data_IF_436787846383
#
_entry.id   IF_436787846383
#
_cell.length_a   1.000
_cell.length_b   1.000
_cell.length_c   1.000
_cell.angle_alpha   90.00
_cell.angle_beta   90.00
_cell.angle_gamma   90.00
#
_symmetry.space_group_name_H-M   'P 1'
#
loop_
_entity.id
_entity.type
_entity.pdbx_description
1 polymer ?
#
# COMPACT_ATOMS: atom_id res chain seq x y z
N UNK A 1 30.88 -22.44 -11.26
CA UNK A 1 30.11 -22.65 -12.40
C UNK A 1 28.66 -23.43 -11.35
N UNK A 2 28.89 -24.50 -10.61
CA UNK A 2 27.04 -24.98 -10.36
C UNK A 2 26.61 -24.43 -9.29
N UNK A 3 27.27 -23.23 -8.42
CA UNK A 3 26.49 -22.72 -7.64
C UNK A 3 25.23 -22.27 -8.20
N UNK A 4 24.96 -21.83 -9.48
CA UNK A 4 24.70 -20.55 -9.84
C UNK A 4 23.01 -21.20 -10.73
N UNK A 5 23.53 -22.62 -10.95
CA UNK A 5 21.97 -23.02 -10.97
C UNK A 5 21.34 -23.74 -9.98
N UNK A 6 21.69 -23.60 -9.22
CA UNK A 6 21.04 -23.94 -7.67
C UNK A 6 20.03 -22.48 -7.36
N UNK A 7 20.46 -21.75 -7.74
CA UNK A 7 20.08 -20.27 -7.09
C UNK A 7 18.78 -19.74 -8.02
N UNK A 8 19.28 -20.28 -9.46
CA UNK A 8 17.87 -20.52 -10.69
C UNK A 8 16.93 -21.12 -10.62
N UNK A 9 16.88 -22.49 -9.87
CA UNK A 9 16.04 -23.43 -9.53
C UNK A 9 14.99 -22.65 -8.67
N UNK A 10 15.72 -22.56 -7.59
CA UNK A 10 15.08 -22.23 -6.37
C UNK A 10 13.59 -20.89 -6.42
N UNK A 11 13.99 -20.29 -7.40
CA UNK A 11 12.20 -19.18 -7.23
C UNK A 11 11.83 -20.06 -8.39
N UNK A 12 12.48 -20.43 -9.49
CA UNK A 12 11.38 -21.32 -10.38
C UNK A 12 10.20 -22.27 -9.49
N UNK A 13 10.83 -22.64 -8.72
CA UNK A 13 10.25 -23.94 -8.10
C UNK A 13 9.12 -23.53 -6.74
N UNK A 14 9.87 -22.13 -6.24
CA UNK A 14 8.91 -21.32 -5.66
C UNK A 14 7.63 -20.85 -6.27
N UNK A 15 7.91 -20.71 -7.28
CA UNK A 15 6.60 -20.09 -8.31
C UNK A 15 5.77 -20.98 -9.33
N UNK A 16 6.48 -22.30 -8.90
CA UNK A 16 5.70 -23.48 -9.78
C UNK A 16 4.52 -23.38 -9.50
N UNK A 17 4.30 -23.84 -7.93
CA UNK A 17 2.97 -24.46 -7.27
C UNK A 17 2.10 -22.79 -6.69
N UNK A 18 2.70 -21.48 -7.08
CA UNK A 18 2.53 -20.91 -6.33
C UNK A 18 0.85 -20.34 -6.06
N UNK A 19 0.56 -20.10 -5.18
CA UNK A 19 -1.14 -19.73 -5.29
C UNK A 19 -1.51 -18.38 -5.19
N UNK A 20 -1.37 -18.12 -6.67
CA UNK A 20 -2.11 -16.86 -7.38
C UNK A 20 -2.80 -16.12 -7.10
N UNK A 21 -3.42 -15.31 -6.63
CA UNK A 21 -5.05 -14.31 -6.43
C UNK A 21 -4.75 -12.61 -6.98
N UNK A 22 -5.41 -12.67 -7.93
CA UNK A 22 -5.87 -11.53 -8.56
C UNK A 22 -6.54 -10.67 -7.80
N UNK A 23 -6.45 -9.45 -7.34
CA UNK A 23 -7.96 -8.55 -7.11
C UNK A 23 -7.72 -7.54 -8.03
N UNK A 24 -9.16 -7.20 -8.26
CA UNK A 24 -9.69 -6.44 -9.09
C UNK A 24 -10.33 -5.39 -7.94
N UNK A 25 -9.36 -3.97 -7.68
CA UNK A 25 -10.04 -2.71 -6.54
C UNK A 25 -10.72 -2.06 -7.61
N UNK A 26 -11.67 -1.18 -6.93
CA UNK A 26 -11.85 -0.03 -6.83
C UNK A 26 -12.67 0.76 -5.94
N UNK A 27 -11.96 1.76 -5.25
CA UNK A 27 -12.27 2.34 -3.98
C UNK A 27 -13.33 3.75 -4.39
N UNK A 28 -14.54 3.78 -3.75
CA UNK A 28 -15.50 4.92 -3.76
C UNK A 28 -14.25 5.99 -3.59
N UNK A 29 -15.10 7.53 -4.52
CA UNK A 29 -14.21 8.68 -4.36
C UNK A 29 -14.58 9.13 -3.00
N UNK A 30 -13.07 10.24 -2.58
CA UNK A 30 -13.36 10.30 -1.31
C UNK A 30 -13.87 11.77 -1.22
N UNK A 31 -15.29 12.01 -0.61
CA UNK A 31 -16.24 13.20 -0.21
C UNK A 31 -15.30 13.47 0.42
N UNK A 32 -14.58 14.81 0.38
CA UNK A 32 -14.61 15.83 1.81
C UNK A 32 -15.53 16.63 1.72
N UNK A 33 -16.47 16.40 2.72
CA UNK A 33 -17.46 17.55 3.28
C UNK A 33 -16.72 18.17 3.60
N UNK A 34 -16.65 19.43 2.60
CA UNK A 34 -16.54 20.86 2.49
C UNK A 34 -16.95 22.03 4.20
N UNK A 35 -18.16 20.92 4.78
CA UNK A 35 -18.80 22.20 5.56
C UNK A 35 -17.48 21.99 7.16
N UNK A 36 -16.13 21.69 7.23
CA UNK A 36 -15.86 21.86 8.71
C UNK A 36 -14.88 23.19 8.64
N UNK A 37 -16.05 24.08 8.14
CA UNK A 37 -15.07 25.42 8.68
C UNK A 37 -14.86 25.82 9.80
N UNK A 38 -13.36 25.56 10.31
CA UNK A 38 -13.02 26.15 11.86
C UNK A 38 -11.50 25.68 11.99
N UNK A 39 -10.66 26.16 10.90
CA UNK A 39 -9.69 26.15 11.83
C UNK A 39 -9.32 26.92 13.20
N UNK A 40 -9.36 26.46 14.20
CA UNK A 40 -8.84 27.01 15.40
C UNK A 40 -7.27 26.54 15.50
N UNK A 41 -6.65 27.17 15.19
CA UNK A 41 -5.24 26.80 15.51
C UNK A 41 -4.66 26.99 16.63
N UNK A 42 -4.54 26.07 17.33
CA UNK A 42 -3.80 25.73 18.53
C UNK A 42 -3.49 24.46 18.57
N UNK A 43 -2.22 23.88 18.61
CA UNK A 43 -1.56 22.92 19.08
C UNK A 43 -2.42 21.54 19.74
N UNK A 44 -1.76 20.60 18.80
CA UNK A 44 -1.59 19.28 19.10
C UNK A 44 -1.61 18.87 20.46
N UNK A 45 -2.15 18.27 21.36
CA UNK A 45 -1.58 17.39 22.26
C UNK A 45 -1.42 15.99 21.68
N UNK A 46 -0.54 15.55 22.40
CA UNK A 46 -0.52 13.58 21.81
C UNK A 46 -1.73 13.09 22.99
N UNK A 47 -1.64 11.57 22.77
CA UNK A 47 -2.81 10.62 22.86
C UNK A 47 -4.30 10.84 23.71
N UNK A 48 -5.11 10.54 22.52
CA UNK A 48 -6.00 9.70 22.94
C UNK A 48 -6.95 9.56 21.91
N UNK A 49 -6.96 8.01 21.54
CA UNK A 49 -8.60 7.54 20.90
C UNK A 49 -9.40 8.07 19.77
N UNK A 50 -9.00 8.79 18.92
CA UNK A 50 -9.55 8.85 18.58
C UNK A 50 -10.03 8.82 16.82
N UNK A 51 -10.60 7.22 16.66
CA UNK A 51 -10.90 6.84 15.63
C UNK A 51 -12.04 7.65 14.79
N UNK A 52 -11.28 8.63 14.28
CA UNK A 52 -11.53 8.87 12.68
C UNK A 52 -12.47 8.01 12.16
N UNK A 53 -14.05 7.49 12.12
CA UNK A 53 -14.66 6.06 11.60
C UNK A 53 -14.91 6.33 10.28
N UNK A 54 -14.00 6.14 9.21
CA UNK A 54 -14.58 6.02 7.89
C UNK A 54 -14.02 6.48 6.75
N UNK A 55 -12.22 7.26 7.02
CA UNK A 55 -11.63 7.30 5.99
C UNK A 55 -10.41 6.77 5.31
N UNK A 56 -10.23 5.46 5.86
CA UNK A 56 -9.54 4.38 5.27
C UNK A 56 -9.88 3.26 4.35
N UNK A 57 -9.83 3.31 3.32
CA UNK A 57 -10.71 2.16 2.06
C UNK A 57 -10.10 0.97 2.82
N UNK A 58 -8.61 0.78 3.15
CA UNK A 58 -7.96 -0.22 3.94
C UNK A 58 -6.97 -0.32 4.83
N UNK A 59 -7.28 -0.40 5.75
CA UNK A 59 -5.89 0.09 7.33
C UNK A 59 -4.55 -1.12 6.54
N UNK A 60 -3.59 -0.38 7.28
CA UNK A 60 -2.50 -0.19 7.45
C UNK A 60 -2.03 -2.11 8.03
N UNK A 61 -1.50 -3.23 6.40
CA UNK A 61 -1.07 -4.47 6.74
C UNK A 61 -0.02 -4.64 5.97
N UNK A 62 0.35 -5.82 5.81
CA UNK A 62 1.32 -6.16 5.24
C UNK A 62 0.61 -7.12 4.35
N UNK A 63 1.17 -7.41 2.84
CA UNK A 63 0.55 -8.77 2.31
C UNK A 63 1.17 -9.99 2.59
N UNK A 64 -0.28 -11.19 2.56
CA UNK A 64 -0.30 -12.11 3.13
C UNK A 64 0.66 -13.05 2.75
N UNK A 65 1.19 -12.95 1.41
CA UNK A 65 2.05 -13.59 0.48
C UNK A 65 3.09 -13.22 0.28
N UNK A 66 4.11 -13.63 -0.77
CA UNK A 66 5.86 -13.45 -0.78
C UNK A 66 5.44 -12.35 -1.48
N UNK A 67 5.00 -12.08 -2.68
CA UNK A 67 5.21 -11.06 -3.85
C UNK A 67 4.09 -10.67 -4.09
N UNK A 68 3.34 -8.99 -4.10
CA UNK A 68 2.35 -8.77 -4.77
C UNK A 68 3.33 -7.83 -6.19
N UNK A 69 2.19 -7.76 -6.81
CA UNK A 69 2.70 -6.84 -8.33
C UNK A 69 1.33 -5.87 -8.72
N UNK A 70 1.02 -4.79 -8.10
CA UNK A 70 0.08 -3.60 -7.86
C UNK A 70 0.14 -2.89 -9.23
N UNK A 71 -0.79 -2.91 -9.69
CA UNK A 71 -1.13 -1.57 -11.18
C UNK A 71 -1.69 -0.69 -10.39
N UNK A 72 -1.57 0.48 -10.98
CA UNK A 72 -2.73 1.54 -10.43
C UNK A 72 -2.80 2.11 -11.57
N UNK A 73 -4.15 3.19 -11.44
CA UNK A 73 -4.97 3.43 -12.63
C UNK A 73 -3.99 4.50 -12.45
N UNK A 74 -3.34 5.41 -14.02
CA UNK A 74 -2.45 6.52 -14.01
C UNK A 74 -3.36 7.82 -13.49
N UNK A 75 -4.72 8.06 -13.69
CA UNK A 75 -5.53 8.78 -13.57
C UNK A 75 -5.91 9.10 -12.21
N UNK A 76 -5.18 7.93 -11.63
CA UNK A 76 -5.82 7.94 -9.95
C UNK A 76 -5.47 9.09 -9.11
N UNK A 77 -6.35 9.79 -8.16
CA UNK A 77 -5.84 10.93 -7.05
C UNK A 77 -4.85 10.44 -5.55
N UNK A 78 -4.39 8.88 -6.08
CA UNK A 78 -3.69 8.00 -5.53
C UNK A 78 -4.59 7.20 -3.79
N UNK A 79 -3.65 7.60 -3.17
CA UNK A 79 -4.32 6.86 -1.73
C UNK A 79 -3.37 5.09 -1.35
N UNK A 80 -2.56 5.22 -2.04
CA UNK A 80 -1.45 4.25 -1.56
C UNK A 80 -0.53 4.64 -0.87
N UNK A 81 -0.53 4.32 0.46
CA UNK A 81 0.97 4.81 1.76
C UNK A 81 1.65 3.39 2.26
N UNK A 82 2.66 3.55 2.18
CA UNK A 82 4.07 2.79 2.52
C UNK A 82 4.79 3.14 3.94
N UNK A 83 4.72 2.06 4.66
CA UNK A 83 5.77 2.53 5.72
C UNK A 83 6.66 2.43 6.22
N UNK A 84 7.69 3.05 6.27
CA UNK A 84 9.33 2.87 6.15
C UNK A 84 9.77 2.49 7.28
N UNK A 85 10.31 1.07 7.84
CA UNK A 85 11.00 0.97 9.16
C UNK A 85 12.43 1.20 8.96
N UNK A 86 12.71 1.89 10.62
CA UNK A 86 12.52 1.64 11.44
C UNK A 86 11.68 2.55 12.45
N UNK A 87 11.47 3.76 11.39
CA UNK A 87 10.56 5.23 12.39
C UNK A 87 9.08 5.04 11.78
N UNK A 88 8.67 4.36 11.40
CA UNK A 88 7.13 4.50 11.21
C UNK A 88 6.27 5.32 11.00
N UNK A 89 7.68 6.00 9.80
CA UNK A 89 6.87 7.31 8.67
C UNK A 89 6.69 6.62 7.51
N UNK A 90 5.15 6.90 7.32
CA UNK A 90 3.93 7.11 6.19
C UNK A 90 5.01 7.90 5.22
N UNK A 91 4.77 7.03 3.71
CA UNK A 91 5.09 8.05 2.10
C UNK A 91 3.95 7.48 1.77
N UNK A 92 3.64 8.80 0.87
CA UNK A 92 2.47 8.24 -0.28
C UNK A 92 2.88 7.31 -1.20
N UNK A 93 2.75 6.93 -2.35
CA UNK A 93 3.07 6.49 -3.69
C UNK A 93 1.93 6.66 -4.56
N UNK A 94 2.74 7.91 -5.60
CA UNK A 94 1.58 7.91 -6.14
C UNK A 94 1.78 7.66 -7.71
N UNK A 95 0.30 7.23 -8.25
CA UNK A 95 0.66 6.78 -9.27
C UNK A 95 1.81 6.94 -10.69
N UNK A 96 2.66 6.01 -11.49
CA UNK A 96 3.71 6.41 -11.95
C UNK A 96 3.26 5.49 -13.38
N UNK A 97 2.85 6.55 -14.62
CA UNK A 97 2.17 6.17 -15.49
C UNK A 97 3.46 5.15 -16.37
N UNK A 98 2.97 3.64 -16.64
CA UNK A 98 3.77 2.91 -17.57
C UNK A 98 4.96 2.10 -16.49
N UNK A 99 4.13 2.12 -14.96
CA UNK A 99 4.78 1.46 -13.85
C UNK A 99 4.12 0.82 -13.23
N UNK A 100 4.66 -0.69 -12.97
CA UNK A 100 3.92 -1.22 -11.38
C UNK A 100 4.79 -1.03 -10.08
N UNK A 101 3.88 -1.01 -9.31
CA UNK A 101 4.03 -0.94 -7.71
C UNK A 101 4.72 -3.03 -7.31
N UNK A 102 5.74 -2.94 -6.52
CA UNK A 102 6.47 -4.15 -6.35
C UNK A 102 6.11 -4.59 -4.73
N UNK A 103 5.65 -4.69 -4.28
CA UNK A 103 6.10 -5.19 -2.56
C UNK A 103 6.13 -6.28 -2.58
N UNK A 104 6.89 -6.50 -1.47
CA UNK A 104 7.51 -7.82 -0.72
C UNK A 104 6.86 -8.21 0.91
N UNK A 105 6.36 -9.07 0.73
CA UNK A 105 5.22 -9.62 1.54
C UNK A 105 6.12 -9.92 3.21
#
# INVERSE_FOLDING_TARGET
DDDDDAVRGAYDDMFREAHWQMKVCRYPPVVLDSDSDSYSSTSRPESAGGITTGRSGVGAHSDSGFLTLLLQDPDSPGGLQVRLPPHDVWVDVPPVPGTIVINLG
#
